data_IF_496929653639
#
_entry.id   IF_496929653639
#
_cell.length_a   1.000
_cell.length_b   1.000
_cell.length_c   1.000
_cell.angle_alpha   90.00
_cell.angle_beta   90.00
_cell.angle_gamma   90.00
#
_symmetry.space_group_name_H-M   'P 1'
#
loop_
_entity.id
_entity.type
_entity.pdbx_description
1 polymer ?
2 polymer ?
#
# COMPACT_ATOMS: atom_id res chain seq x y z
N UNK A 6 22.89 1.79 -4.45
CA UNK A 6 21.86 2.42 -5.25
C UNK A 6 20.48 2.27 -4.61
N UNK A 7 19.54 1.73 -5.37
CA UNK A 7 18.16 1.55 -4.91
C UNK A 7 17.66 0.14 -5.21
N UNK A 8 17.07 -0.50 -4.20
CA UNK A 8 16.67 -1.90 -4.30
C UNK A 8 15.28 -2.04 -4.90
N UNK A 9 15.11 -3.05 -5.74
CA UNK A 9 13.81 -3.32 -6.34
C UNK A 9 12.86 -3.88 -5.29
N UNK A 10 11.58 -3.50 -5.35
CA UNK A 10 10.61 -4.06 -4.40
C UNK A 10 9.99 -5.37 -4.88
N UNK A 11 9.39 -6.11 -3.94
CA UNK A 11 8.64 -7.32 -4.25
C UNK A 11 7.16 -7.04 -4.05
N UNK A 12 6.32 -7.57 -4.93
CA UNK A 12 4.89 -7.32 -4.87
C UNK A 12 4.09 -8.58 -5.20
N UNK A 13 3.10 -8.89 -4.36
CA UNK A 13 2.34 -10.13 -4.48
C UNK A 13 0.86 -9.93 -4.17
N UNK A 14 0.11 -11.03 -4.15
CA UNK A 14 -1.32 -10.98 -3.84
C UNK A 14 -1.79 -12.22 -3.08
N UNK A 15 -2.98 -12.11 -2.47
CA UNK A 15 -3.60 -13.24 -1.78
C UNK A 15 -5.12 -13.06 -1.74
N UNK A 16 -5.87 -14.18 -1.80
CA UNK A 16 -7.32 -14.15 -2.02
C UNK A 16 -8.19 -13.76 -0.82
N UNK A 17 -7.66 -13.72 0.40
CA UNK A 17 -8.51 -13.51 1.56
C UNK A 17 -8.81 -12.02 1.68
N UNK A 18 -9.72 -11.55 0.83
CA UNK A 18 -10.05 -10.13 0.74
C UNK A 18 -11.14 -9.72 1.74
N UNK A 19 -12.10 -10.61 1.97
CA UNK A 19 -13.18 -10.32 2.92
C UNK A 19 -12.65 -10.39 4.34
N UNK A 20 -11.72 -11.31 4.58
CA UNK A 20 -11.07 -11.43 5.87
C UNK A 20 -10.25 -10.18 6.16
N UNK A 21 -9.38 -9.82 5.22
CA UNK A 21 -8.52 -8.64 5.34
C UNK A 21 -9.31 -7.37 5.66
N UNK A 22 -10.39 -7.14 4.93
CA UNK A 22 -11.20 -5.93 5.11
C UNK A 22 -11.82 -5.83 6.50
N UNK A 23 -12.25 -6.96 7.04
CA UNK A 23 -12.91 -6.97 8.35
C UNK A 23 -11.95 -6.57 9.46
N UNK A 24 -10.69 -6.97 9.34
CA UNK A 24 -9.67 -6.58 10.32
C UNK A 24 -9.38 -5.09 10.21
N UNK A 25 -9.23 -4.62 8.97
CA UNK A 25 -8.88 -3.23 8.71
C UNK A 25 -10.03 -2.28 9.04
N UNK A 26 -11.25 -2.70 8.73
CA UNK A 26 -12.45 -1.89 8.99
C UNK A 26 -12.52 -1.40 10.43
N UNK A 27 -12.04 -2.21 11.36
CA UNK A 27 -12.13 -1.90 12.78
C UNK A 27 -11.34 -0.64 13.14
N UNK A 28 -10.40 -0.26 12.29
CA UNK A 28 -9.63 0.97 12.48
C UNK A 28 -10.20 2.11 11.65
N UNK A 29 -10.20 3.31 12.23
CA UNK A 29 -10.85 4.46 11.61
C UNK A 29 -10.02 5.06 10.47
N UNK A 30 -8.71 5.21 10.70
CA UNK A 30 -7.84 5.89 9.75
C UNK A 30 -7.15 4.93 8.78
N UNK A 31 -7.49 3.65 8.86
CA UNK A 31 -6.93 2.66 7.95
C UNK A 31 -7.83 2.44 6.73
N UNK A 32 -8.88 3.25 6.62
CA UNK A 32 -9.80 3.17 5.49
C UNK A 32 -10.04 4.54 4.87
N UNK A 33 -9.49 4.75 3.68
CA UNK A 33 -9.61 6.01 2.96
C UNK A 33 -10.75 5.94 1.95
N UNK A 34 -11.30 7.10 1.60
CA UNK A 34 -12.31 7.19 0.56
C UNK A 34 -11.84 8.15 -0.53
N UNK A 35 -11.24 7.59 -1.58
CA UNK A 35 -10.73 8.37 -2.69
C UNK A 35 -11.86 8.75 -3.64
N UNK A 36 -12.03 10.04 -3.87
CA UNK A 36 -13.15 10.55 -4.64
C UNK A 36 -12.94 10.53 -6.14
N UNK A 37 -13.96 10.97 -6.88
CA UNK A 37 -13.91 11.01 -8.33
C UNK A 37 -12.73 11.82 -8.82
N UNK A 38 -11.88 11.20 -9.63
CA UNK A 38 -10.73 11.88 -10.20
C UNK A 38 -9.73 12.33 -9.15
N UNK A 39 -9.81 11.75 -7.96
CA UNK A 39 -8.96 12.15 -6.85
C UNK A 39 -7.68 11.31 -6.78
N UNK A 40 -6.65 11.89 -6.16
CA UNK A 40 -5.39 11.19 -5.93
C UNK A 40 -4.94 11.41 -4.49
N UNK A 41 -5.04 10.37 -3.67
CA UNK A 41 -4.67 10.47 -2.26
C UNK A 41 -3.26 9.94 -2.03
N UNK A 42 -2.36 10.86 -1.70
CA UNK A 42 -0.99 10.50 -1.36
C UNK A 42 -0.89 10.23 0.14
N UNK A 43 -0.30 9.09 0.49
CA UNK A 43 -0.08 8.74 1.89
C UNK A 43 1.41 8.82 2.19
N UNK A 44 1.79 9.80 3.01
CA UNK A 44 3.18 10.00 3.38
C UNK A 44 3.55 9.10 4.56
N UNK A 45 4.51 8.21 4.33
CA UNK A 45 4.89 7.20 5.30
C UNK A 45 6.38 7.32 5.62
N UNK A 46 6.72 8.04 6.69
CA UNK A 46 8.14 8.26 6.99
C UNK A 46 8.87 6.97 7.38
N UNK A 47 10.13 6.87 7.00
CA UNK A 47 10.96 5.75 7.43
C UNK A 47 11.09 5.76 8.94
N UNK A 48 10.89 4.60 9.55
CA UNK A 48 11.07 4.46 10.99
C UNK A 48 12.56 4.39 11.30
N UNK A 49 13.01 5.23 12.23
CA UNK A 49 14.43 5.29 12.59
C UNK A 49 14.93 3.96 13.14
N UNK A 50 13.99 3.10 13.53
CA UNK A 50 14.30 1.77 14.05
C UNK A 50 13.98 0.69 13.03
N UNK A 51 13.86 1.08 11.76
CA UNK A 51 13.44 0.17 10.70
C UNK A 51 14.38 0.11 9.51
N UNK A 52 14.31 -0.98 8.76
CA UNK A 52 15.07 -1.09 7.54
C UNK A 52 14.27 -1.46 6.29
N UNK A 53 13.04 -1.89 6.46
CA UNK A 53 12.17 -2.24 5.33
C UNK A 53 10.77 -1.69 5.50
N UNK A 54 10.10 -1.43 4.38
CA UNK A 54 8.69 -1.05 4.37
C UNK A 54 7.86 -2.20 3.82
N UNK A 55 6.68 -2.39 4.41
CA UNK A 55 5.68 -3.30 3.86
C UNK A 55 4.37 -2.55 3.68
N UNK A 56 3.54 -3.02 2.75
CA UNK A 56 2.21 -2.45 2.58
C UNK A 56 1.19 -3.52 2.20
N UNK A 57 -0.03 -3.31 2.67
CA UNK A 57 -1.19 -4.11 2.30
C UNK A 57 -2.29 -3.16 1.90
N UNK A 58 -3.06 -3.50 0.87
CA UNK A 58 -4.23 -2.70 0.57
C UNK A 58 -5.26 -3.45 -0.26
N UNK A 59 -6.46 -2.89 -0.32
CA UNK A 59 -7.57 -3.48 -1.06
C UNK A 59 -8.70 -2.48 -1.19
N UNK A 60 -9.62 -2.75 -2.11
CA UNK A 60 -10.84 -1.97 -2.25
C UNK A 60 -12.00 -2.94 -2.40
N UNK A 61 -13.23 -2.42 -2.41
CA UNK A 61 -14.41 -3.29 -2.41
C UNK A 61 -14.98 -3.75 -3.76
N UNK A 62 -15.17 -2.83 -4.71
CA UNK A 62 -15.86 -3.17 -5.95
C UNK A 62 -15.09 -2.84 -7.21
N UNK A 63 -14.16 -1.90 -7.12
CA UNK A 63 -13.46 -1.38 -8.29
C UNK A 63 -11.96 -1.31 -8.07
N UNK A 64 -11.22 -1.24 -9.18
CA UNK A 64 -9.77 -1.14 -9.13
C UNK A 64 -9.35 0.29 -8.79
N UNK A 65 -8.05 0.48 -8.59
CA UNK A 65 -7.50 1.81 -8.36
C UNK A 65 -6.03 1.84 -8.72
N UNK A 66 -5.58 2.95 -9.29
CA UNK A 66 -4.18 3.15 -9.59
C UNK A 66 -3.37 3.14 -8.31
N UNK A 67 -2.23 2.45 -8.34
CA UNK A 67 -1.35 2.38 -7.18
C UNK A 67 0.11 2.34 -7.58
N UNK A 68 0.91 3.17 -6.91
CA UNK A 68 2.35 3.19 -7.10
C UNK A 68 2.99 3.80 -5.87
N UNK A 69 4.32 3.75 -5.82
CA UNK A 69 5.05 4.24 -4.65
C UNK A 69 6.28 5.03 -5.08
N UNK A 70 6.42 6.23 -4.51
CA UNK A 70 7.60 7.06 -4.72
C UNK A 70 8.37 7.16 -3.42
N UNK A 71 9.56 7.75 -3.48
CA UNK A 71 10.37 7.94 -2.28
C UNK A 71 11.01 9.33 -2.27
N UNK A 72 10.65 10.11 -1.25
CA UNK A 72 11.13 11.48 -1.11
C UNK A 72 12.30 11.56 -0.14
N UNK A 73 13.42 12.10 -0.61
CA UNK A 73 14.63 12.19 0.19
C UNK A 73 14.66 13.43 1.07
N UNK A 74 14.89 13.22 2.37
CA UNK A 74 15.06 14.32 3.32
C UNK A 74 15.99 13.90 4.46
N UNK A 112 13.57 18.69 -3.45
CA UNK A 112 12.54 17.65 -3.48
C UNK A 112 12.88 16.52 -4.47
N UNK A 113 13.84 15.68 -4.09
CA UNK A 113 14.30 14.59 -4.95
C UNK A 113 13.44 13.34 -4.76
N UNK A 114 12.90 12.83 -5.87
CA UNK A 114 12.03 11.66 -5.84
C UNK A 114 12.63 10.45 -6.56
N UNK A 115 12.24 9.26 -6.11
CA UNK A 115 12.60 8.01 -6.77
C UNK A 115 11.36 7.14 -6.92
N UNK A 116 11.10 6.70 -8.14
CA UNK A 116 9.92 5.89 -8.43
C UNK A 116 10.16 4.44 -8.02
N UNK A 117 9.63 4.07 -6.86
CA UNK A 117 9.79 2.71 -6.34
C UNK A 117 8.87 1.74 -7.06
N UNK A 118 7.58 2.07 -7.06
CA UNK A 118 6.57 1.29 -7.77
C UNK A 118 5.80 2.23 -8.70
N UNK A 119 5.83 1.96 -10.01
CA UNK A 119 5.13 2.85 -10.94
C UNK A 119 3.61 2.74 -10.82
N UNK A 120 2.92 3.86 -10.98
CA UNK A 120 1.47 3.89 -10.76
C UNK A 120 0.72 3.24 -11.92
N UNK A 121 0.25 2.02 -11.69
CA UNK A 121 -0.65 1.32 -12.60
C UNK A 121 -1.89 0.86 -11.84
N UNK A 122 -2.96 0.56 -12.57
CA UNK A 122 -4.20 0.10 -11.96
C UNK A 122 -4.05 -1.34 -11.48
N UNK A 123 -4.55 -1.59 -10.27
CA UNK A 123 -4.44 -2.91 -9.64
C UNK A 123 -5.83 -3.47 -9.32
N UNK A 124 -6.04 -4.74 -9.55
CA UNK A 124 -7.32 -5.33 -9.26
C UNK A 124 -7.40 -5.70 -7.81
N UNK A 125 -7.32 -4.69 -6.98
CA UNK A 125 -7.30 -4.87 -5.53
C UNK A 125 -8.71 -5.09 -4.97
N UNK A 126 -9.68 -5.29 -5.86
CA UNK A 126 -11.06 -5.59 -5.49
C UNK A 126 -11.39 -7.08 -5.66
N UNK A 127 -10.43 -7.84 -6.17
CA UNK A 127 -10.59 -9.28 -6.37
C UNK A 127 -9.61 -10.06 -5.50
N UNK A 128 -8.48 -9.43 -5.19
CA UNK A 128 -7.49 -10.00 -4.27
C UNK A 128 -6.78 -8.89 -3.50
N UNK A 129 -6.23 -9.23 -2.34
CA UNK A 129 -5.47 -8.27 -1.55
C UNK A 129 -4.10 -8.06 -2.18
N UNK A 130 -3.75 -6.80 -2.41
CA UNK A 130 -2.45 -6.45 -2.99
C UNK A 130 -1.46 -6.04 -1.90
N UNK A 131 -0.25 -6.58 -1.97
CA UNK A 131 0.77 -6.33 -0.96
C UNK A 131 2.17 -6.31 -1.56
N UNK A 132 3.10 -5.71 -0.84
CA UNK A 132 4.48 -5.63 -1.30
C UNK A 132 5.43 -5.16 -0.22
N UNK A 133 6.72 -5.19 -0.53
CA UNK A 133 7.75 -4.74 0.40
C UNK A 133 8.86 -4.00 -0.34
N UNK A 134 9.62 -3.20 0.39
CA UNK A 134 10.77 -2.52 -0.19
C UNK A 134 11.81 -2.18 0.86
N UNK A 135 13.07 -2.16 0.45
CA UNK A 135 14.19 -1.89 1.34
C UNK A 135 14.52 -0.40 1.38
N UNK A 136 14.54 0.17 2.58
CA UNK A 136 14.92 1.57 2.78
C UNK A 136 16.24 1.88 2.07
N UNK A 137 16.27 2.94 1.24
CA UNK A 137 17.55 3.35 0.66
C UNK A 137 18.26 4.39 1.53
N UNK A 138 17.52 5.00 2.44
CA UNK A 138 18.07 6.00 3.35
C UNK A 138 16.98 6.58 4.23
N UNK A 139 17.18 7.82 4.66
CA UNK A 139 16.17 8.53 5.44
C UNK A 139 15.28 9.35 4.52
N UNK A 140 14.00 9.01 4.49
CA UNK A 140 13.06 9.73 3.65
C UNK A 140 11.61 9.42 3.98
N UNK A 141 10.72 9.80 3.06
CA UNK A 141 9.29 9.59 3.22
C UNK A 141 8.73 8.87 2.00
N UNK A 142 8.17 7.68 2.22
CA UNK A 142 7.50 6.94 1.16
C UNK A 142 6.17 7.60 0.80
N UNK A 143 5.94 7.78 -0.49
CA UNK A 143 4.70 8.36 -0.98
C UNK A 143 3.83 7.29 -1.64
N UNK A 144 2.84 6.80 -0.89
CA UNK A 144 1.92 5.79 -1.41
C UNK A 144 0.79 6.45 -2.17
N UNK A 145 0.86 6.37 -3.50
CA UNK A 145 -0.13 7.00 -4.36
C UNK A 145 -1.32 6.08 -4.58
N UNK A 146 -2.51 6.58 -4.25
CA UNK A 146 -3.76 5.91 -4.61
C UNK A 146 -4.47 6.76 -5.65
N UNK A 147 -4.18 6.47 -6.92
CA UNK A 147 -4.64 7.30 -8.02
C UNK A 147 -6.02 6.86 -8.51
N UNK A 148 -6.96 7.79 -8.52
CA UNK A 148 -8.29 7.61 -9.09
C UNK A 148 -8.60 8.59 -10.19
N UNK A 149 -7.60 9.28 -10.65
CA UNK A 149 -7.76 10.38 -11.60
C UNK A 149 -8.56 9.96 -12.83
N UNK A 150 -8.54 8.66 -13.13
CA UNK A 150 -9.14 8.14 -14.35
C UNK A 150 -10.64 7.84 -14.20
N UNK A 151 -11.15 7.93 -12.97
CA UNK A 151 -12.54 7.60 -12.69
C UNK A 151 -13.41 8.86 -12.61
N UNK A 152 -14.37 8.97 -13.51
CA UNK A 152 -15.21 10.16 -13.61
C UNK A 152 -16.40 10.15 -12.65
N UNK A 153 -16.89 8.95 -12.32
CA UNK A 153 -18.09 8.83 -11.48
C UNK A 153 -17.94 8.03 -10.18
N UNK A 154 -16.96 7.13 -10.11
CA UNK A 154 -16.84 6.22 -8.98
C UNK A 154 -15.78 6.66 -7.97
N UNK A 155 -16.18 6.70 -6.70
CA UNK A 155 -15.25 6.87 -5.59
C UNK A 155 -14.78 5.49 -5.15
N UNK A 156 -13.58 5.42 -4.58
CA UNK A 156 -12.98 4.15 -4.18
C UNK A 156 -12.73 4.10 -2.68
N UNK A 157 -13.27 3.07 -2.04
CA UNK A 157 -13.05 2.85 -0.61
C UNK A 157 -11.81 2.00 -0.40
N UNK A 158 -10.71 2.65 -0.04
CA UNK A 158 -9.43 1.97 0.13
C UNK A 158 -9.26 1.42 1.54
N UNK A 159 -8.91 0.14 1.63
CA UNK A 159 -8.51 -0.48 2.89
C UNK A 159 -7.01 -0.73 2.83
N UNK A 160 -6.25 -0.06 3.69
CA UNK A 160 -4.79 -0.17 3.64
C UNK A 160 -4.17 -0.24 5.04
N UNK A 161 -2.92 -0.70 5.09
CA UNK A 161 -2.14 -0.64 6.32
C UNK A 161 -0.65 -0.76 6.00
N UNK A 162 0.17 0.01 6.71
CA UNK A 162 1.61 0.08 6.46
C UNK A 162 2.41 -0.47 7.64
N UNK A 163 3.58 -1.04 7.35
CA UNK A 163 4.41 -1.66 8.38
C UNK A 163 5.89 -1.27 8.26
N UNK A 164 6.71 -1.87 9.13
CA UNK A 164 8.16 -1.74 9.05
C UNK A 164 8.81 -2.89 9.82
N UNK A 165 10.04 -3.23 9.45
CA UNK A 165 10.78 -4.29 10.13
C UNK A 165 12.21 -3.85 10.43
N UNK A 166 12.70 -4.19 11.62
CA UNK A 166 14.05 -3.85 12.03
C UNK A 166 15.07 -4.64 11.21
N UNK B 1 -8.17 16.98 -7.35
CA UNK B 1 -7.45 15.73 -7.74
C UNK B 1 -6.17 15.52 -6.95
N UNK B 2 -6.18 15.91 -5.68
CA UNK B 2 -5.01 15.74 -4.82
C UNK B 2 -5.32 15.92 -3.34
N UNK B 3 -4.69 15.10 -2.51
CA UNK B 3 -4.86 15.15 -1.06
C UNK B 3 -3.76 14.33 -0.40
N UNK B 4 -3.17 14.87 0.66
CA UNK B 4 -2.05 14.21 1.33
C UNK B 4 -2.45 13.74 2.73
N UNK B 5 -2.07 12.51 3.06
CA UNK B 5 -2.33 11.93 4.37
C UNK B 5 -1.02 11.48 5.01
N UNK B 6 -0.93 11.62 6.33
CA UNK B 6 0.27 11.23 7.07
C UNK B 6 -0.04 10.03 7.95
N UNK B 7 0.76 8.98 7.80
CA UNK B 7 0.58 7.75 8.56
C UNK B 7 1.92 7.18 8.99
N UNK B 8 1.99 6.72 10.23
CA UNK B 8 3.20 6.10 10.76
C UNK B 8 3.21 4.62 10.39
N UNK B 9 4.38 4.07 10.04
CA UNK B 9 4.42 2.62 9.79
C UNK B 9 4.17 1.84 11.07
N UNK B 10 3.13 1.01 11.07
CA UNK B 10 2.83 0.16 12.22
C UNK B 10 3.86 -0.97 12.29
N UNK B 11 3.75 -1.81 13.31
CA UNK B 11 4.63 -2.96 13.44
C UNK B 11 3.80 -4.23 13.27
N UNK B 12 4.36 -5.21 12.58
CA UNK B 12 3.63 -6.45 12.30
C UNK B 12 3.21 -7.12 13.61
N UNK B 13 1.89 -7.24 13.84
CA UNK B 13 1.44 -7.90 15.06
C UNK B 13 1.82 -9.38 15.12
N UNK B 14 2.19 -9.85 16.30
CA UNK B 14 2.50 -11.26 16.52
C UNK B 14 1.24 -12.10 16.41
N UNK B 15 0.09 -11.46 16.61
CA UNK B 15 -1.20 -12.13 16.52
C UNK B 15 -1.42 -12.58 15.09
N UNK B 16 -1.13 -11.68 14.15
CA UNK B 16 -1.25 -11.98 12.73
C UNK B 16 0.03 -12.65 12.25
N UNK B 17 0.29 -13.84 12.77
CA UNK B 17 1.42 -14.66 12.36
C UNK B 17 0.93 -15.82 11.52
N UNK B 18 -0.19 -16.41 11.94
CA UNK B 18 -0.86 -17.42 11.13
C UNK B 18 -1.40 -16.78 9.85
N UNK B 19 -1.53 -15.46 9.86
CA UNK B 19 -1.93 -14.70 8.68
C UNK B 19 -0.78 -14.61 7.67
N UNK B 20 0.45 -14.78 8.14
CA UNK B 20 1.62 -14.74 7.28
C UNK B 20 1.91 -16.11 6.70
N UNK B 21 1.40 -17.15 7.35
CA UNK B 21 1.58 -18.52 6.89
C UNK B 21 0.65 -18.82 5.72
N UNK B 22 -0.60 -18.38 5.83
CA UNK B 22 -1.55 -18.53 4.74
C UNK B 22 -1.11 -17.65 3.57
N UNK B 23 -0.49 -16.52 3.88
CA UNK B 23 0.02 -15.62 2.86
C UNK B 23 1.06 -16.31 1.99
N UNK B 24 2.15 -16.75 2.61
CA UNK B 24 3.21 -17.46 1.91
C UNK B 24 2.68 -18.70 1.20
N UNK B 25 1.64 -19.30 1.76
CA UNK B 25 1.01 -20.46 1.15
C UNK B 25 0.24 -20.07 -0.10
N UNK B 26 -0.31 -18.86 -0.11
CA UNK B 26 -1.13 -18.38 -1.22
C UNK B 26 -0.50 -17.21 -1.97
N UNK B 27 0.65 -16.72 -1.51
CA UNK B 27 1.24 -15.54 -2.12
C UNK B 27 1.58 -15.87 -3.58
N UNK B 28 1.01 -15.07 -4.47
CA UNK B 28 1.18 -15.25 -5.91
C UNK B 28 1.74 -13.95 -6.48
N UNK B 29 3.05 -13.92 -6.78
CA UNK B 29 3.71 -12.68 -7.21
C UNK B 29 3.01 -11.98 -8.37
N UNK B 30 3.03 -10.65 -8.35
CA UNK B 30 2.49 -9.85 -9.45
C UNK B 30 3.55 -8.86 -9.93
N UNK B 31 3.53 -8.53 -11.23
CA UNK B 31 4.50 -7.54 -11.73
C UNK B 31 4.27 -6.15 -11.13
N UNK B 32 5.35 -5.45 -10.80
CA UNK B 32 5.26 -4.07 -10.34
C UNK B 32 4.93 -3.13 -11.50
N UNK B 33 5.32 -3.54 -12.70
CA UNK B 33 5.07 -2.77 -13.91
C UNK B 33 4.17 -3.54 -14.88
N UNK B 34 3.14 -2.87 -15.37
CA UNK B 34 2.19 -3.47 -16.30
C UNK B 34 2.31 -2.84 -17.69
#
# INVERSE_FOLDING_TARGET
MESLPVIAAPSMWTRPQIKDFKEKIQQDADSVITVGRGEVVTVRVPTHEEGSYLFWEFATDNYDIGFGVYFEWTDSPNTAVSVHVSESSDDDEEEEENIGCEEKAKKNANKPLLDEIVPVYRRDCHEEVYAGSHQYPGRGVYLLKFDNSYSLWRSKSVYYRVYYTR
GNRVIDAEPREIPLEYADDLLEAMAHHRPVPCSLGLSQAIANNTPIQQISETFWKYRK
#
